data_IF_536003677186
#
_entry.id   IF_536003677186
#
_cell.length_a   1.000
_cell.length_b   1.000
_cell.length_c   1.000
_cell.angle_alpha   90.00
_cell.angle_beta   90.00
_cell.angle_gamma   90.00
#
_symmetry.space_group_name_H-M   'P 1'
#
loop_
_entity.id
_entity.type
_entity.pdbx_description
1 polymer ?
#
# COMPACT_ATOMS: atom_id res chain seq x y z
N UNK A 1 3.82 0.19 -21.16
CA UNK A 1 2.58 -0.99 -21.40
C UNK A 1 1.92 -1.75 -20.05
N UNK A 2 0.60 -1.72 -20.13
CA UNK A 2 -0.58 -2.48 -19.28
C UNK A 2 -1.10 -3.82 -19.33
N UNK A 3 -0.77 -4.37 -18.78
CA UNK A 3 -1.52 -6.04 -18.67
C UNK A 3 -2.39 -6.06 -17.90
N UNK A 4 -3.74 -5.66 -18.18
CA UNK A 4 -4.97 -4.98 -17.21
C UNK A 4 -5.87 -5.62 -18.49
N UNK A 5 -6.93 -6.31 -18.31
CA UNK A 5 -8.47 -6.90 -19.03
C UNK A 5 -9.05 -5.48 -19.83
N UNK A 6 -9.31 -4.68 -18.38
CA UNK A 6 -10.11 -3.49 -18.89
C UNK A 6 -8.92 -2.34 -18.16
N UNK A 7 -8.66 -1.10 -19.09
CA UNK A 7 -7.57 -0.60 -18.46
C UNK A 7 -8.43 1.06 -18.13
N UNK A 8 -9.76 1.01 -18.10
CA UNK A 8 -10.53 2.34 -17.65
C UNK A 8 -11.00 1.90 -16.38
N UNK A 9 -11.05 0.99 -15.57
CA UNK A 9 -10.62 0.21 -14.39
C UNK A 9 -10.01 0.83 -13.67
N UNK A 10 -8.94 0.99 -13.89
CA UNK A 10 -7.71 1.59 -12.85
C UNK A 10 -8.04 2.83 -12.25
N UNK A 11 -8.41 2.90 -11.28
CA UNK A 11 -8.02 4.75 -10.66
C UNK A 11 -6.64 5.16 -11.36
N UNK A 12 -7.35 6.70 -11.45
CA UNK A 12 -6.11 7.45 -12.09
C UNK A 12 -4.69 7.61 -11.16
N UNK A 13 -4.73 7.76 -9.41
CA UNK A 13 -3.93 7.43 -8.98
C UNK A 13 -2.63 6.84 -8.64
N UNK A 14 -3.87 5.17 -8.99
CA UNK A 14 -2.68 4.16 -8.82
C UNK A 14 -2.10 4.07 -10.52
N UNK A 15 -2.43 4.46 -11.69
CA UNK A 15 -1.59 4.30 -12.76
C UNK A 15 -0.99 5.56 -12.76
N UNK A 16 -1.19 6.95 -11.99
CA UNK A 16 0.00 7.60 -11.52
C UNK A 16 1.04 7.51 -10.95
N UNK A 17 0.97 6.84 -9.44
CA UNK A 17 2.27 5.88 -8.95
C UNK A 17 2.86 5.13 -9.76
N UNK A 18 2.30 4.01 -10.87
CA UNK A 18 3.27 3.62 -11.75
C UNK A 18 3.93 3.46 -12.44
N UNK A 19 3.37 4.54 -13.06
CA UNK A 19 4.08 5.83 -14.11
C UNK A 19 5.17 6.14 -13.49
N UNK A 20 4.93 6.77 -12.48
CA UNK A 20 6.32 7.40 -11.85
C UNK A 20 7.63 6.44 -10.74
N UNK A 21 7.12 5.57 -10.38
CA UNK A 21 7.35 4.46 -9.88
C UNK A 21 8.05 3.80 -11.08
N UNK A 22 7.64 3.68 -12.32
CA UNK A 22 8.49 2.88 -13.25
C UNK A 22 9.73 4.19 -14.01
N UNK A 23 9.73 5.25 -13.81
CA UNK A 23 10.50 6.19 -14.06
C UNK A 23 11.86 6.47 -13.14
N UNK A 24 11.79 6.35 -11.96
CA UNK A 24 12.64 5.76 -10.73
C UNK A 24 13.49 4.30 -10.85
N UNK A 25 12.32 3.11 -10.84
CA UNK A 25 13.29 2.14 -10.64
C UNK A 25 13.20 1.36 -12.58
N UNK A 26 12.31 1.59 -12.96
CA UNK A 26 12.45 0.93 -14.02
C UNK A 26 11.18 -0.56 -14.48
N UNK A 27 11.80 -1.03 -13.30
CA UNK A 27 10.99 -2.34 -13.01
C UNK A 27 11.06 -3.03 -11.74
N UNK A 28 10.39 -4.28 -11.96
CA UNK A 28 10.25 -4.71 -10.04
C UNK A 28 10.01 -3.79 -9.41
N UNK A 29 9.01 -3.53 -9.42
CA UNK A 29 8.39 -2.05 -8.13
C UNK A 29 7.33 -2.86 -7.59
N UNK A 30 6.96 -2.96 -6.55
CA UNK A 30 5.70 -2.48 -5.72
C UNK A 30 5.42 -1.98 -5.26
N UNK A 31 4.23 -0.85 -5.65
CA UNK A 31 3.84 0.51 -4.85
C UNK A 31 2.91 -0.19 -4.00
N UNK A 32 2.97 -0.05 -2.29
CA UNK A 32 1.56 -0.03 -1.30
C UNK A 32 1.56 1.31 -1.51
N UNK A 33 0.24 1.92 -1.09
CA UNK A 33 -0.65 3.25 -0.82
C UNK A 33 -1.30 2.89 0.33
N UNK A 34 -1.05 3.75 1.34
CA UNK A 34 -2.51 3.16 2.48
C UNK A 34 -3.01 4.58 2.58
N UNK A 35 -4.21 4.65 1.64
CA UNK A 35 -5.17 5.70 1.47
C UNK A 35 -6.66 5.12 1.88
N UNK A 36 -7.58 5.53 1.33
CA UNK A 36 -9.07 4.89 1.67
C UNK A 36 -9.04 3.85 1.59
N UNK A 37 -8.32 3.10 0.32
CA UNK A 37 -7.89 1.50 0.39
C UNK A 37 -6.65 1.38 0.48
N UNK A 38 -6.44 0.26 0.96
CA UNK A 38 -5.10 -0.17 0.72
C UNK A 38 -4.32 -1.06 -0.35
N UNK A 39 -3.58 0.00 -1.75
CA UNK A 39 -3.32 -0.80 -2.91
C UNK A 39 -2.62 -1.52 -2.80
N UNK A 40 -1.84 -2.16 -3.65
CA UNK A 40 -0.68 -3.11 -3.96
C UNK A 40 -0.31 -2.94 -5.47
N UNK A 41 0.41 -2.26 -6.17
CA UNK A 41 0.29 -2.24 -7.78
C UNK A 41 2.13 -2.48 -7.83
N UNK A 42 1.82 -3.50 -8.88
CA UNK A 42 2.66 -4.06 -9.74
C UNK A 42 3.41 -3.81 -10.46
N UNK A 43 4.54 -3.36 -11.05
CA UNK A 43 5.31 -3.36 -11.63
C UNK A 43 6.60 -4.72 -12.25
N UNK A 44 6.77 -5.47 -13.27
CA UNK A 44 7.07 -6.24 -13.17
C UNK A 44 8.81 -6.35 -13.97
N UNK A 45 8.82 -7.21 -14.12
CA UNK A 45 10.52 -7.24 -14.60
C UNK A 45 10.29 -6.73 -16.00
N UNK A 46 9.80 -6.86 -17.02
CA UNK A 46 9.72 -5.78 -18.14
C UNK A 46 8.96 -4.84 -18.10
N UNK A 47 9.16 -4.41 -16.98
CA UNK A 47 8.07 -2.63 -16.81
C UNK A 47 7.11 -2.17 -17.32
N UNK A 48 6.35 -3.83 -17.07
CA UNK A 48 4.79 -3.76 -17.18
C UNK A 48 4.15 -3.16 -16.05
N UNK A 49 2.76 -2.61 -16.49
CA UNK A 49 2.45 -2.93 -14.83
C UNK A 49 1.64 -3.90 -15.49
N UNK A 50 1.53 -4.95 -14.11
CA UNK A 50 1.35 -6.42 -14.42
C UNK A 50 -0.74 -6.64 -13.21
N UNK A 51 -0.71 -5.43 -12.60
CA UNK A 51 -1.80 -5.64 -11.60
C UNK A 51 -1.81 -5.36 -10.33
N UNK A 52 -2.63 -5.34 -9.53
CA UNK A 52 -2.61 -4.96 -8.30
C UNK A 52 -3.58 -6.08 -7.14
N UNK A 53 -3.65 -5.52 -5.97
CA UNK A 53 -4.99 -6.06 -5.01
C UNK A 53 -4.90 -4.63 -4.26
N UNK A 54 -6.01 -4.46 -4.14
CA UNK A 54 -6.98 -3.57 -3.37
C UNK A 54 -7.66 -4.32 -2.10
N UNK A 55 -7.76 -3.74 -0.81
CA UNK A 55 -7.45 -4.02 0.53
C UNK A 55 -8.29 -2.33 0.75
N UNK A 56 -9.50 -3.27 2.04
CA UNK A 56 -9.93 -1.74 2.77
C UNK A 56 -8.50 -1.01 3.41
N UNK A 57 -8.82 0.15 3.55
CA UNK A 57 -8.02 1.39 4.19
C UNK A 57 -7.77 1.33 5.88
N UNK A 58 -6.83 1.11 6.40
CA UNK A 58 -6.87 1.47 7.95
C UNK A 58 -8.08 2.13 8.60
N UNK A 59 -7.72 3.37 8.34
CA UNK A 59 -8.50 4.19 8.74
C UNK A 59 -10.43 4.08 8.48
N UNK A 60 -10.85 3.37 6.86
CA UNK A 60 -11.69 3.15 7.05
C UNK A 60 -12.27 2.17 7.66
N UNK A 61 -11.15 0.76 8.31
CA UNK A 61 -11.61 -0.43 8.73
C UNK A 61 -11.87 -0.16 10.23
N UNK A 62 -11.42 0.67 10.82
CA UNK A 62 -10.92 1.24 12.25
C UNK A 62 -12.32 1.59 12.17
N UNK A 63 -12.71 2.75 11.36
CA UNK A 63 -14.46 3.05 11.66
C UNK A 63 -15.20 2.57 11.62
N UNK A 64 -15.26 1.30 10.58
CA UNK A 64 -16.49 0.57 10.12
C UNK A 64 -16.41 -0.55 11.45
N UNK A 65 -15.12 -0.59 12.01
CA UNK A 65 -15.17 -1.46 12.88
C UNK A 65 -16.00 -1.00 14.36
N UNK A 66 -15.83 0.64 14.94
CA UNK A 66 -16.55 0.91 15.94
C UNK A 66 -18.12 1.62 15.89
N UNK A 67 -18.11 1.51 14.11
CA UNK A 67 -19.86 2.01 13.81
C UNK A 67 -20.90 0.73 13.31
N UNK A 68 -20.24 -0.40 13.35
CA UNK A 68 -21.18 -1.75 13.24
C UNK A 68 -21.03 -2.49 14.73
N UNK A 69 -19.99 -1.95 15.79
CA UNK A 69 -20.46 -2.82 16.79
C UNK A 69 -20.40 -2.21 17.78
N UNK A 70 -21.42 -2.77 18.86
CA UNK A 70 -22.01 -2.24 19.96
C UNK A 70 -21.08 -1.57 21.35
N UNK A 71 -19.73 -2.20 20.91
CA UNK A 71 -19.24 -1.85 22.38
C UNK A 71 -17.88 -1.62 22.05
N UNK A 72 -17.17 -1.72 20.87
CA UNK A 72 -16.18 -1.16 20.72
C UNK A 72 -15.39 -0.10 20.40
N UNK A 73 -14.86 0.84 20.85
CA UNK A 73 -14.27 2.12 21.23
C UNK A 73 -13.63 2.49 19.55
N UNK A 74 -13.89 3.45 19.07
CA UNK A 74 -12.85 4.13 17.83
C UNK A 74 -11.09 4.12 18.46
N UNK A 75 -10.78 3.92 17.40
CA UNK A 75 -9.32 4.01 18.18
C UNK A 75 -8.44 4.69 17.17
N UNK A 76 -7.39 5.13 17.24
CA UNK A 76 -6.73 5.84 16.29
C UNK A 76 -5.36 4.89 15.95
N UNK A 77 -4.99 4.77 14.65
CA UNK A 77 -4.41 3.99 14.25
C UNK A 77 -2.74 4.10 14.81
N UNK A 78 -2.03 3.30 15.33
CA UNK A 78 -1.07 3.73 15.64
C UNK A 78 0.25 2.37 15.67
N UNK A 79 1.43 2.59 16.03
CA UNK A 79 2.41 1.55 15.91
C UNK A 79 2.43 0.94 17.41
N UNK A 80 2.20 -0.42 17.62
CA UNK A 80 2.35 -0.82 19.00
C UNK A 80 3.42 -1.65 18.95
N UNK A 81 4.13 -2.21 20.36
CA UNK A 81 5.06 -3.01 20.86
C UNK A 81 4.73 -4.37 21.24
N UNK A 82 3.55 -4.51 21.67
CA UNK A 82 3.05 -6.00 22.26
C UNK A 82 2.04 -6.40 21.38
N UNK A 83 1.86 -7.61 20.78
CA UNK A 83 1.01 -7.89 20.01
C UNK A 83 0.05 -9.20 20.77
N UNK A 84 -0.67 -8.84 21.93
CA UNK A 84 -1.26 -9.33 22.99
C UNK A 84 -1.86 -8.10 23.26
N UNK A 85 -2.55 -7.21 23.39
CA UNK A 85 -3.16 -6.02 23.59
C UNK A 85 -4.28 -6.95 25.83
N UNK A 86 -3.75 -6.24 26.38
CA UNK A 86 -4.39 -6.30 27.77
C UNK A 86 -5.67 -5.77 28.06
N UNK A 87 -6.14 -4.98 27.17
CA UNK A 87 -7.45 -4.61 27.33
C UNK A 87 -8.17 -4.26 26.13
N UNK A 88 -9.59 -4.34 25.72
CA UNK A 88 -10.53 -3.87 24.08
C UNK A 88 -9.64 -2.72 23.14
N UNK A 89 -9.26 -1.59 23.95
CA UNK A 89 -8.08 -0.46 22.98
C UNK A 89 -7.11 -1.35 22.21
N UNK A 90 -6.19 -1.64 23.33
CA UNK A 90 -4.93 -2.14 23.33
C UNK A 90 -5.06 -3.59 21.98
N UNK A 91 -6.26 -4.30 21.99
CA UNK A 91 -6.52 -5.55 20.85
C UNK A 91 -6.77 -5.30 19.76
N UNK A 92 -7.50 -3.79 19.67
CA UNK A 92 -7.82 -3.95 18.45
C UNK A 92 -6.48 -2.59 17.62
N UNK A 93 -5.67 -1.84 18.52
CA UNK A 93 -4.80 -1.20 17.73
C UNK A 93 -3.72 -2.29 17.55
N UNK A 94 -3.11 -3.32 18.45
CA UNK A 94 -2.93 -4.35 18.22
C UNK A 94 -3.21 -5.43 16.86
N UNK A 95 -4.77 -5.77 16.61
CA UNK A 95 -4.95 -6.39 15.69
C UNK A 95 -4.75 -5.50 14.79
N UNK A 96 -5.16 -4.15 14.17
CA UNK A 96 -4.76 -3.51 12.73
C UNK A 96 -3.47 -3.37 13.07
N UNK A 97 -2.22 -3.09 13.73
CA UNK A 97 -0.74 -2.99 13.25
C UNK A 97 -0.13 -4.09 12.93
N UNK A 98 -0.68 -5.00 14.04
CA UNK A 98 0.13 -6.55 13.44
C UNK A 98 -0.39 -7.31 12.28
N UNK A 99 -2.00 -7.20 12.43
CA UNK A 99 -2.46 -7.11 11.35
C UNK A 99 -2.20 -7.11 9.58
N UNK A 100 -1.94 -6.01 9.64
CA UNK A 100 -1.68 -4.99 8.30
C UNK A 100 -0.17 -5.62 7.98
N UNK A 101 0.25 -5.79 9.12
CA UNK A 101 2.36 -5.74 9.02
C UNK A 101 2.14 -7.09 8.60
N UNK A 102 1.47 -8.12 8.91
CA UNK A 102 1.41 -9.34 8.18
C UNK A 102 0.40 -10.28 7.25
N UNK A 103 -0.57 -8.73 6.83
CA UNK A 103 -0.87 -8.93 5.08
C UNK A 103 0.25 -8.01 4.00
N UNK A 104 0.64 -7.01 4.86
CA UNK A 104 1.74 -6.52 4.20
C UNK A 104 2.56 -7.87 3.52
N UNK A 105 3.55 -8.26 4.69
CA UNK A 105 4.53 -9.21 4.56
C UNK A 105 4.17 -10.35 3.63
N UNK A 106 3.01 -10.96 3.81
CA UNK A 106 2.12 -12.12 3.32
C UNK A 106 1.78 -11.64 2.03
N UNK A 107 1.24 -10.85 1.14
CA UNK A 107 0.90 -10.26 0.23
C UNK A 107 2.43 -10.16 -0.81
N UNK A 108 3.47 -9.36 -0.63
CA UNK A 108 4.64 -9.42 -1.41
C UNK A 108 5.27 -10.92 -1.64
N UNK A 109 5.03 -11.57 -0.37
CA UNK A 109 5.76 -13.29 -1.05
C UNK A 109 5.08 -13.61 -1.58
N UNK A 110 3.55 -13.83 -1.90
CA UNK A 110 3.16 -14.10 -2.60
C UNK A 110 3.04 -13.57 -3.92
N UNK A 111 3.26 -12.21 -4.17
CA UNK A 111 3.88 -11.56 -5.31
C UNK A 111 4.54 -11.88 -5.96
N UNK A 112 5.46 -11.97 -5.26
CA UNK A 112 6.97 -12.61 -5.36
C UNK A 112 7.14 -14.21 -5.85
N UNK A 113 6.22 -14.87 -4.75
CA UNK A 113 6.04 -16.16 -5.90
C UNK A 113 5.81 -16.70 -6.98
N UNK A 114 4.64 -15.64 -7.26
CA UNK A 114 3.59 -16.07 -8.22
C UNK A 114 4.26 -15.10 -9.81
N UNK A 115 5.02 -13.90 -9.40
CA UNK A 115 5.65 -13.09 -10.42
C UNK A 115 7.65 -14.23 -10.78
N UNK A 116 7.48 -15.31 -9.86
CA UNK A 116 8.55 -15.94 -9.65
C UNK A 116 9.90 -14.46 -9.72
N UNK A 117 9.67 -13.32 -9.14
CA UNK A 117 10.80 -12.51 -8.90
C UNK A 117 11.02 -11.78 -7.57
N UNK A 118 11.63 -10.89 -7.69
CA UNK A 118 12.20 -9.81 -5.99
C UNK A 118 11.89 -8.51 -6.44
N UNK A 119 11.18 -8.16 -5.90
CA UNK A 119 10.88 -6.82 -5.85
C UNK A 119 11.40 -5.67 -4.95
N UNK A 120 11.43 -4.49 -5.53
CA UNK A 120 11.82 -2.89 -4.65
C UNK A 120 10.37 -2.50 -3.99
N UNK A 121 10.60 -2.37 -2.89
CA UNK A 121 8.75 -1.82 -2.14
C UNK A 121 9.08 -0.51 -1.93
N UNK A 122 8.08 0.32 -2.45
CA UNK A 122 7.61 1.59 -2.20
C UNK A 122 6.39 1.75 -1.49
N UNK A 123 6.32 2.42 -0.23
CA UNK A 123 5.39 2.58 0.85
C UNK A 123 5.13 4.20 0.69
N UNK A 124 3.45 4.60 0.16
CA UNK A 124 3.44 5.71 -0.08
C UNK A 124 1.63 5.91 0.82
N UNK A 125 1.02 7.00 0.85
CA UNK A 125 -0.17 7.18 1.46
C UNK A 125 0.07 7.79 3.03
N UNK A 126 -0.73 8.38 4.18
CA UNK A 126 -0.85 9.00 4.72
C UNK A 126 -0.39 8.04 5.98
N UNK A 127 -0.50 6.83 6.32
CA UNK A 127 -0.34 5.66 6.86
C UNK A 127 1.09 4.63 6.88
N UNK A 128 1.71 5.18 5.76
CA UNK A 128 3.25 4.75 4.90
C UNK A 128 3.98 4.83 6.24
N UNK A 129 4.33 5.81 7.11
CA UNK A 129 5.11 5.62 8.00
C UNK A 129 5.52 4.84 8.87
N UNK A 130 4.16 4.24 9.39
CA UNK A 130 3.93 3.24 10.67
C UNK A 130 4.84 2.17 10.17
N UNK A 131 4.76 1.77 9.12
CA UNK A 131 5.78 1.04 8.47
C UNK A 131 7.12 0.55 8.27
N UNK A 132 7.63 1.72 8.28
CA UNK A 132 9.10 1.98 8.44
C UNK A 132 9.58 0.63 9.48
N UNK A 133 10.66 0.10 8.30
CA UNK A 133 11.66 -1.31 8.79
C UNK A 133 10.71 -2.90 8.81
N UNK A 134 9.64 -2.80 8.23
CA UNK A 134 8.48 -3.53 7.90
C UNK A 134 9.12 -4.70 7.02
N UNK A 135 10.03 -4.43 6.21
CA UNK A 135 10.46 -5.27 5.59
C UNK A 135 11.80 -4.75 4.61
N UNK A 136 12.50 -5.54 4.55
CA UNK A 136 14.11 -5.04 4.00
C UNK A 136 14.26 -4.62 2.61
N UNK A 137 13.50 -4.48 1.99
CA UNK A 137 13.43 -4.58 0.43
C UNK A 137 12.57 -3.12 0.44
N UNK A 138 12.16 -2.36 1.23
CA UNK A 138 11.32 -1.21 0.98
C UNK A 138 12.81 -0.14 0.88
N UNK A 139 12.82 0.45 0.05
CA UNK A 139 13.72 1.03 -0.75
C UNK A 139 13.34 2.92 -0.81
N UNK A 140 11.68 3.24 -0.65
CA UNK A 140 11.61 4.21 -0.69
C UNK A 140 9.67 4.03 0.82
N UNK A 141 10.16 5.41 1.56
CA UNK A 141 9.04 5.69 2.03
C UNK A 141 8.62 7.02 1.89
N UNK A 142 7.41 7.66 1.32
CA UNK A 142 7.00 8.73 0.77
C UNK A 142 5.20 9.24 0.91
N UNK A 143 4.82 9.94 1.99
CA UNK A 143 3.68 9.85 1.81
C UNK A 143 2.89 11.02 0.35
N UNK A 144 3.55 11.87 -0.23
CA UNK A 144 3.47 12.74 -0.97
C UNK A 144 3.95 12.03 -2.63
N UNK A 145 4.60 10.75 -1.97
CA UNK A 145 4.54 10.09 -3.70
C UNK A 145 3.58 10.32 -5.19
N UNK A 146 2.39 10.20 -4.70
CA UNK A 146 1.46 10.48 -5.55
C UNK A 146 1.23 11.99 -6.08
N UNK A 147 1.45 12.87 -5.26
CA UNK A 147 1.75 14.18 -5.49
C UNK A 147 2.71 14.40 -6.52
N UNK A 148 4.06 13.69 -6.06
CA UNK A 148 5.32 14.14 -6.80
C UNK A 148 4.85 13.28 -8.15
N UNK A 149 4.16 12.13 -8.44
CA UNK A 149 3.92 11.60 -9.69
C UNK A 149 3.33 11.88 -10.89
N UNK A 150 1.79 13.04 -9.57
CA UNK A 150 1.28 13.66 -10.87
C UNK A 150 1.75 14.84 -11.27
N UNK A 151 2.37 15.28 -10.25
CA UNK A 151 3.69 16.95 -10.89
C UNK A 151 4.28 16.18 -11.83
N UNK A 152 5.32 15.11 -11.81
CA UNK A 152 5.75 14.81 -12.69
C UNK A 152 5.16 14.66 -14.27
N UNK A 153 3.75 13.99 -13.85
CA UNK A 153 2.90 13.79 -15.34
C UNK A 153 2.96 15.12 -15.96
N UNK A 154 2.11 16.33 -15.44
CA UNK A 154 1.73 17.27 -15.42
C UNK A 154 2.76 18.04 -16.19
N UNK A 155 4.12 17.91 -16.37
CA UNK A 155 5.20 18.33 -16.44
C UNK A 155 5.69 17.67 -17.35
N UNK A 156 5.55 16.25 -18.19
CA UNK A 156 6.12 15.46 -18.87
C UNK A 156 5.28 15.88 -20.35
N UNK A 157 4.15 15.60 -19.86
CA UNK A 157 2.54 15.64 -21.02
C UNK A 157 1.93 16.92 -21.09
N UNK A 158 2.20 17.97 -20.73
CA UNK A 158 1.76 19.46 -20.84
C UNK A 158 1.90 20.28 -22.01
N UNK A 159 2.44 19.54 -23.11
CA UNK A 159 2.54 20.01 -23.77
C UNK A 159 1.45 19.30 -25.16
#
# INVERSE_FOLDING_TARGET
>A
KINIKNKKEIGDDRLTNIIYAKKIYKNRVIVIDFGTATTFDVLNSKGVYFGGIITPGIDLSLNVLNYRTAKLPLVKFKKTKNVVGFNTKEAIESGFFWGYCSMIEGLIKKIEQEQKDVFKIILTGGNASYFKGIHKKVVLIDEFFTSKALNYILNEYAE
#
